data_IF_134551613656
#
_entry.id   IF_134551613656
#
_cell.length_a   1.000
_cell.length_b   1.000
_cell.length_c   1.000
_cell.angle_alpha   90.00
_cell.angle_beta   90.00
_cell.angle_gamma   90.00
#
_symmetry.space_group_name_H-M   'P 1'
#
loop_
_entity.id
_entity.type
_entity.pdbx_description
1 polymer ?
#
# COMPACT_ATOMS: atom_id res chain seq x y z
N UNK A 1 35.28 -20.25 -14.41
CA UNK A 1 34.03 -20.74 -13.95
C UNK A 1 33.91 -19.95 -15.29
N UNK A 2 32.89 -20.02 -16.45
CA UNK A 2 32.66 -19.36 -17.63
C UNK A 2 31.44 -18.52 -17.04
N UNK A 3 31.40 -17.28 -17.92
CA UNK A 3 30.20 -16.12 -17.84
C UNK A 3 28.87 -16.59 -17.99
N UNK A 4 28.44 -17.94 -18.59
CA UNK A 4 27.32 -18.44 -18.69
C UNK A 4 26.73 -19.39 -17.47
N UNK A 5 28.13 -19.98 -16.88
CA UNK A 5 27.88 -20.69 -15.71
C UNK A 5 28.23 -19.70 -14.64
N UNK A 6 28.64 -18.82 -14.75
CA UNK A 6 28.07 -17.75 -13.66
C UNK A 6 26.54 -17.34 -13.53
N UNK A 7 26.47 -16.88 -14.68
CA UNK A 7 24.81 -16.10 -14.57
C UNK A 7 23.58 -17.23 -14.15
N UNK A 8 24.00 -18.43 -14.52
CA UNK A 8 23.24 -19.80 -14.01
C UNK A 8 23.42 -19.75 -12.72
N UNK A 9 24.09 -19.76 -12.12
CA UNK A 9 24.44 -19.38 -10.46
C UNK A 9 23.64 -19.00 -10.11
N UNK A 10 23.77 -17.48 -10.08
CA UNK A 10 23.76 -16.56 -9.90
C UNK A 10 21.69 -16.31 -10.31
N UNK A 11 21.37 -16.74 -10.75
CA UNK A 11 19.54 -16.96 -11.30
C UNK A 11 19.44 -17.86 -9.79
N UNK A 12 20.32 -18.99 -9.80
CA UNK A 12 19.54 -20.47 -9.19
C UNK A 12 19.75 -20.16 -7.53
N UNK A 13 20.90 -19.04 -7.30
CA UNK A 13 20.75 -18.01 -6.00
C UNK A 13 20.29 -16.67 -5.45
N UNK A 14 19.14 -16.34 -6.37
CA UNK A 14 18.78 -15.32 -6.36
C UNK A 14 19.77 -14.00 -6.13
N UNK A 15 20.22 -14.03 -7.02
CA UNK A 15 21.17 -13.08 -6.77
C UNK A 15 21.30 -12.36 -8.70
N UNK A 16 21.47 -11.08 -8.21
CA UNK A 16 20.72 -9.88 -9.49
C UNK A 16 21.77 -9.28 -9.55
N UNK A 17 22.85 -8.71 -10.82
CA UNK A 17 23.15 -7.49 -11.29
C UNK A 17 22.52 -6.42 -11.66
N UNK A 18 23.08 -5.46 -11.75
CA UNK A 18 22.62 -4.26 -12.17
C UNK A 18 23.69 -3.63 -12.22
N UNK A 19 23.51 -2.46 -13.01
CA UNK A 19 24.57 -0.94 -13.07
C UNK A 19 24.09 0.26 -11.97
N UNK A 20 25.02 0.59 -11.73
CA UNK A 20 24.89 1.68 -10.69
C UNK A 20 25.87 2.75 -11.24
N UNK A 21 25.59 3.77 -12.33
CA UNK A 21 25.99 4.37 -13.17
C UNK A 21 27.18 3.61 -14.03
N UNK A 22 28.60 3.21 -13.46
CA UNK A 22 29.54 2.61 -14.58
C UNK A 22 30.06 1.52 -13.57
N UNK A 23 29.48 1.55 -12.40
CA UNK A 23 29.68 0.36 -11.47
C UNK A 23 28.62 -0.93 -11.60
N UNK A 24 29.28 -2.15 -11.82
CA UNK A 24 28.57 -3.42 -11.45
C UNK A 24 27.91 -3.36 -9.61
N UNK A 25 26.54 -3.13 -9.79
CA UNK A 25 25.87 -3.83 -8.54
C UNK A 25 25.32 -5.04 -8.34
N UNK A 26 25.65 -5.50 -7.05
CA UNK A 26 25.08 -6.97 -7.46
C UNK A 26 23.92 -7.22 -5.94
N UNK A 27 23.08 -7.41 -5.99
CA UNK A 27 22.41 -7.54 -4.97
C UNK A 27 21.38 -8.78 -5.23
N UNK A 28 21.47 -9.64 -3.61
CA UNK A 28 20.71 -10.77 -3.93
C UNK A 28 21.20 -11.47 -2.31
N UNK A 29 20.68 -12.93 -2.45
CA UNK A 29 20.83 -13.46 -1.24
C UNK A 29 22.59 -13.52 -0.29
N UNK A 30 22.02 -12.87 1.21
CA UNK A 30 23.83 -12.29 1.61
C UNK A 30 24.89 -13.84 1.89
N UNK A 31 24.30 -15.04 1.86
CA UNK A 31 25.36 -16.60 2.04
C UNK A 31 25.60 -16.24 0.05
N UNK A 32 25.15 -16.40 -0.56
CA UNK A 32 26.03 -16.59 -1.87
C UNK A 32 26.44 -15.38 -1.80
N UNK A 33 26.54 -13.98 -1.70
CA UNK A 33 27.36 -13.10 -1.90
C UNK A 33 28.48 -13.31 -0.83
N UNK A 34 28.76 -14.20 -0.04
CA UNK A 34 29.43 -14.72 0.94
C UNK A 34 30.56 -15.83 0.51
N UNK A 35 29.97 -16.64 -0.99
CA UNK A 35 30.85 -17.68 -1.66
C UNK A 35 31.89 -16.77 -2.59
N UNK A 36 33.04 -17.76 -1.78
CA UNK A 36 34.05 -16.85 -2.68
C UNK A 36 34.52 -17.22 -3.65
N UNK A 37 33.52 -18.03 -4.68
CA UNK A 37 34.10 -18.84 -5.86
C UNK A 37 33.13 -17.58 -6.66
N UNK A 38 31.99 -17.83 -6.24
CA UNK A 38 31.27 -16.38 -6.72
C UNK A 38 31.98 -14.94 -7.10
N UNK A 39 32.34 -14.46 -6.20
CA UNK A 39 32.68 -13.35 -6.06
C UNK A 39 34.25 -12.84 -6.73
N UNK A 40 34.91 -14.49 -6.54
CA UNK A 40 36.26 -14.47 -7.76
C UNK A 40 35.57 -14.35 -9.49
N UNK A 41 34.82 -14.93 -9.53
CA UNK A 41 34.09 -14.78 -10.77
C UNK A 41 33.53 -13.74 -10.95
N UNK A 42 32.99 -12.91 -10.46
CA UNK A 42 32.35 -12.08 -10.46
C UNK A 42 33.52 -10.64 -10.91
N UNK A 43 34.70 -10.82 -9.96
CA UNK A 43 35.31 -10.02 -10.67
C UNK A 43 36.34 -9.90 -11.62
N UNK A 44 36.42 -11.63 -11.75
CA UNK A 44 37.28 -12.01 -13.32
C UNK A 44 36.38 -11.49 -14.56
N UNK A 45 35.16 -11.68 -14.57
CA UNK A 45 34.46 -11.41 -15.60
C UNK A 45 33.21 -9.89 -15.82
N UNK A 46 34.16 -8.86 -14.57
CA UNK A 46 33.30 -7.73 -14.27
C UNK A 46 33.29 -6.82 -15.34
N UNK A 47 34.11 -6.55 -16.77
CA UNK A 47 34.02 -5.67 -17.55
C UNK A 47 33.00 -6.39 -18.50
N UNK A 48 33.31 -7.61 -18.93
CA UNK A 48 31.96 -8.08 -19.92
C UNK A 48 30.45 -8.48 -19.23
N UNK A 49 30.44 -8.59 -17.72
CA UNK A 49 28.98 -8.26 -17.60
C UNK A 49 28.33 -7.20 -17.73
N UNK A 50 29.67 -5.48 -17.35
CA UNK A 50 28.70 -4.73 -17.75
C UNK A 50 28.61 -4.46 -19.08
N UNK A 51 29.10 -4.60 -20.21
CA UNK A 51 28.92 -4.40 -21.44
C UNK A 51 27.69 -5.34 -21.73
N UNK A 52 27.70 -6.46 -21.20
CA UNK A 52 26.44 -7.19 -21.31
C UNK A 52 25.28 -6.93 -21.04
N UNK A 53 25.29 -6.25 -19.58
CA UNK A 53 24.09 -5.56 -19.48
C UNK A 53 23.82 -4.35 -20.34
N UNK A 54 24.84 -3.55 -20.29
CA UNK A 54 24.70 -2.26 -21.04
C UNK A 54 24.60 -2.65 -22.31
N UNK A 55 24.41 -3.94 -23.59
CA UNK A 55 23.91 -4.32 -24.49
C UNK A 55 22.49 -4.51 -24.33
N UNK A 56 21.99 -4.94 -23.28
CA UNK A 56 20.67 -5.69 -23.16
C UNK A 56 20.59 -7.09 -23.20
N UNK A 57 21.46 -7.92 -23.25
CA UNK A 57 21.82 -9.36 -23.10
C UNK A 57 21.59 -10.02 -21.75
N UNK A 58 21.73 -9.06 -20.97
CA UNK A 58 21.22 -9.55 -19.28
C UNK A 58 19.44 -8.57 -18.69
N UNK A 59 18.75 -9.07 -18.78
CA UNK A 59 17.64 -8.97 -17.80
C UNK A 59 17.91 -9.49 -16.03
N UNK A 60 17.79 -8.68 -15.53
CA UNK A 60 18.02 -9.13 -14.03
C UNK A 60 16.38 -9.32 -13.65
N UNK A 61 15.92 -10.20 -14.96
CA UNK A 61 14.23 -10.85 -13.82
C UNK A 61 14.72 -11.86 -12.96
N UNK A 62 14.17 -11.53 -11.72
CA UNK A 62 13.93 -12.45 -10.26
C UNK A 62 12.91 -13.24 -11.40
N UNK A 63 12.96 -14.64 -10.84
CA UNK A 63 11.57 -15.79 -11.46
C UNK A 63 10.45 -14.85 -10.62
N UNK A 64 9.68 -14.20 -11.39
CA UNK A 64 8.47 -13.41 -10.98
C UNK A 64 8.81 -12.01 -10.92
N UNK A 65 9.80 -11.31 -11.43
CA UNK A 65 9.56 -10.16 -11.74
C UNK A 65 8.19 -9.43 -13.23
N UNK A 66 7.21 -8.90 -12.49
CA UNK A 66 6.10 -9.13 -13.21
C UNK A 66 6.40 -7.25 -13.62
N UNK A 67 6.48 -7.15 -14.76
CA UNK A 67 6.23 -5.83 -15.20
C UNK A 67 5.31 -4.98 -14.78
N UNK A 68 5.15 -3.77 -13.55
CA UNK A 68 4.30 -3.20 -13.15
C UNK A 68 4.11 -2.35 -14.52
N UNK A 69 3.47 -2.26 -15.18
CA UNK A 69 3.07 -0.77 -15.94
C UNK A 69 3.11 0.42 -15.02
N UNK A 70 3.68 1.52 -15.63
CA UNK A 70 3.55 2.91 -14.98
C UNK A 70 2.02 3.63 -15.06
N UNK A 71 1.79 4.24 -13.21
CA UNK A 71 0.50 5.07 -13.53
C UNK A 71 0.48 5.86 -14.79
N UNK A 72 -0.86 5.88 -15.72
CA UNK A 72 -1.41 6.71 -16.79
C UNK A 72 -2.11 7.84 -16.34
N UNK A 73 -2.65 8.17 -14.80
CA UNK A 73 -3.12 9.02 -14.31
C UNK A 73 -2.28 10.52 -14.18
N UNK A 74 -2.13 11.41 -14.85
CA UNK A 74 -0.65 12.99 -14.52
C UNK A 74 -1.14 13.61 -13.22
N UNK A 75 -0.51 13.98 -12.52
CA UNK A 75 -0.62 14.79 -11.55
C UNK A 75 -1.22 16.29 -12.32
N UNK A 76 -2.49 17.28 -11.85
CA UNK A 76 -2.86 17.61 -12.48
C UNK A 76 -4.25 17.51 -13.64
N UNK A 77 -4.48 16.14 -13.51
CA UNK A 77 -5.07 15.95 -14.86
C UNK A 77 -6.97 16.64 -14.77
N UNK A 78 -7.22 16.92 -15.05
CA UNK A 78 -8.77 17.28 -15.11
C UNK A 78 -10.26 16.36 -15.54
N UNK A 79 -9.65 15.33 -16.23
CA UNK A 79 -10.34 14.40 -16.65
C UNK A 79 -9.53 13.07 -16.83
N UNK A 80 -10.13 11.97 -16.42
CA UNK A 80 -9.77 10.62 -16.40
C UNK A 80 -10.20 9.67 -17.37
N UNK A 81 -9.58 9.14 -18.22
CA UNK A 81 -10.08 8.67 -19.87
C UNK A 81 -9.77 7.08 -19.49
N UNK A 82 -10.36 5.58 -20.13
CA UNK A 82 -10.15 4.75 -19.91
C UNK A 82 -8.53 4.35 -20.55
N UNK A 83 -8.46 5.14 -21.36
CA UNK A 83 -6.34 4.47 -21.96
C UNK A 83 -5.66 5.11 -20.64
N UNK A 84 -6.19 5.79 -19.60
CA UNK A 84 -5.06 6.26 -18.41
C UNK A 84 -4.74 4.87 -17.48
N UNK A 85 -6.27 3.64 -17.71
CA UNK A 85 -5.64 2.96 -16.59
C UNK A 85 -5.34 2.00 -17.23
N UNK A 86 -4.60 1.06 -16.86
CA UNK A 86 -3.50 0.07 -17.57
C UNK A 86 -3.54 -1.15 -17.01
N UNK A 87 -4.32 -1.70 -15.71
CA UNK A 87 -4.98 -2.05 -15.31
C UNK A 87 -6.09 -2.77 -14.97
N UNK A 88 -7.34 -2.36 -15.62
CA UNK A 88 -8.45 -2.39 -15.39
C UNK A 88 -9.14 -1.71 -16.93
N UNK A 89 -10.81 -2.27 -17.44
CA UNK A 89 -11.34 -1.80 -18.59
C UNK A 89 -12.75 -1.63 -17.93
N UNK A 90 -12.28 -0.18 -17.45
CA UNK A 90 -13.59 0.75 -17.49
C UNK A 90 -14.33 1.31 -18.80
N UNK A 91 -15.60 1.84 -18.55
CA UNK A 91 -16.09 2.93 -19.37
C UNK A 91 -15.96 4.53 -18.84
N UNK A 92 -16.37 5.28 -19.57
CA UNK A 92 -16.54 6.56 -19.12
C UNK A 92 -17.53 6.84 -18.04
N UNK A 93 -18.43 6.15 -18.26
CA UNK A 93 -19.54 6.37 -17.43
C UNK A 93 -19.02 6.05 -16.22
N UNK A 94 -18.55 5.04 -16.18
CA UNK A 94 -18.22 4.10 -14.09
C UNK A 94 -17.28 4.45 -13.97
N UNK A 95 -16.11 5.21 -14.69
CA UNK A 95 -14.89 5.98 -14.46
C UNK A 95 -15.55 7.32 -13.63
N UNK A 96 -16.80 7.75 -13.76
CA UNK A 96 -16.75 8.63 -13.64
C UNK A 96 -17.86 8.72 -12.45
N UNK A 97 -18.63 7.96 -12.70
CA UNK A 97 -18.78 7.26 -10.96
C UNK A 97 -17.96 7.11 -9.82
N UNK A 98 -17.11 6.55 -10.12
CA UNK A 98 -15.79 6.29 -9.58
C UNK A 98 -15.27 8.03 -8.78
N UNK A 99 -15.02 8.67 -10.00
CA UNK A 99 -14.96 10.35 -9.04
C UNK A 99 -15.23 10.64 -8.60
N UNK A 100 -16.88 10.56 -8.57
CA UNK A 100 -17.75 11.34 -7.67
C UNK A 100 -17.95 10.93 -6.30
N UNK A 101 -17.05 9.75 -5.83
CA UNK A 101 -17.07 8.90 -4.64
C UNK A 101 -15.88 9.67 -4.09
N UNK A 102 -14.81 10.47 -4.74
CA UNK A 102 -13.58 10.45 -3.71
C UNK A 102 -13.75 12.55 -3.84
N UNK A 103 -13.18 12.70 -2.76
CA UNK A 103 -13.11 14.21 -2.37
C UNK A 103 -12.20 14.77 -2.98
N UNK A 104 -12.40 15.53 -3.66
CA UNK A 104 -11.65 16.98 -4.87
C UNK A 104 -11.22 15.92 -5.95
N UNK A 105 -12.46 14.80 -6.52
CA UNK A 105 -12.30 14.21 -7.50
C UNK A 105 -11.35 13.72 -8.60
N UNK A 106 -11.21 14.07 -9.35
CA UNK A 106 -10.24 13.47 -10.35
C UNK A 106 -8.87 14.37 -9.83
N UNK A 107 -9.01 15.13 -9.40
CA UNK A 107 -7.36 15.74 -9.10
C UNK A 107 -6.63 14.88 -7.51
N UNK A 108 -7.65 14.32 -6.90
CA UNK A 108 -7.45 13.50 -5.94
C UNK A 108 -7.26 11.74 -6.08
N UNK A 109 -7.43 11.89 -7.60
CA UNK A 109 -7.49 10.21 -7.90
C UNK A 109 -6.08 10.06 -8.29
N UNK A 110 -5.42 9.15 -7.42
CA UNK A 110 -3.70 8.65 -8.41
C UNK A 110 -3.84 7.28 -8.95
N UNK A 111 -4.69 6.29 -9.50
CA UNK A 111 -4.98 5.28 -9.69
C UNK A 111 -6.30 4.45 -9.48
N UNK A 112 -6.83 3.53 -10.38
CA UNK A 112 -7.70 2.95 -10.15
C UNK A 112 -7.32 1.19 -10.92
N UNK A 113 -8.01 0.70 -10.18
CA UNK A 113 -6.91 -1.58 -10.27
C UNK A 113 -8.10 -2.13 -9.90
N UNK A 114 -8.03 -3.14 -10.32
CA UNK A 114 -9.06 -4.43 -9.58
C UNK A 114 -8.35 -4.94 -8.11
N UNK A 115 -9.05 -5.48 -7.58
CA UNK A 115 -9.03 -6.36 -5.79
C UNK A 115 -7.85 -7.20 -6.01
N UNK A 116 -7.31 -7.99 -5.53
CA UNK A 116 -6.74 -8.76 -5.83
C UNK A 116 -7.45 -9.92 -4.86
N UNK A 117 -7.10 -10.90 -5.08
CA UNK A 117 -8.70 -12.35 -4.65
C UNK A 117 -8.85 -12.53 -3.51
N UNK A 118 -7.90 -12.35 -2.70
CA UNK A 118 -7.99 -11.93 -0.84
C UNK A 118 -8.50 -10.83 -0.82
N UNK A 119 -8.69 -9.81 -1.29
CA UNK A 119 -9.13 -8.79 -0.94
C UNK A 119 -10.59 -8.80 -1.51
N UNK A 120 -10.80 -9.52 -2.66
CA UNK A 120 -12.21 -9.73 -3.26
C UNK A 120 -12.94 -10.68 -2.09
N UNK A 121 -12.12 -11.55 -1.87
CA UNK A 121 -12.85 -12.35 -0.50
C UNK A 121 -13.31 -11.47 1.15
N UNK A 122 -12.20 -10.65 0.98
CA UNK A 122 -12.56 -9.56 2.46
C UNK A 122 -13.53 -8.85 1.77
N UNK A 123 -13.99 -8.01 1.14
CA UNK A 123 -14.70 -7.42 0.44
C UNK A 123 -16.22 -7.81 0.48
N UNK A 124 -16.27 -9.04 0.05
CA UNK A 124 -17.69 -9.93 -0.16
C UNK A 124 -18.39 -10.06 1.54
N UNK A 125 -17.38 -10.47 2.39
CA UNK A 125 -17.79 -10.62 3.38
C UNK A 125 -18.28 -9.32 4.24
N UNK A 126 -17.67 -8.47 3.89
CA UNK A 126 -18.08 -6.64 4.46
C UNK A 126 -19.28 -6.64 3.91
N UNK A 127 -19.32 -7.13 2.84
CA UNK A 127 -20.94 -6.16 2.09
C UNK A 127 -21.98 -7.47 2.20
N UNK A 128 -21.71 -8.95 2.50
CA UNK A 128 -22.53 -9.74 3.10
C UNK A 128 -22.85 -9.53 4.30
N UNK A 129 -22.23 -8.84 5.09
CA UNK A 129 -22.34 -9.03 6.90
C UNK A 129 -23.77 -8.27 7.33
N UNK A 130 -24.64 -8.79 8.03
CA UNK A 130 -26.24 -8.23 8.20
C UNK A 130 -25.91 -7.43 9.85
N UNK A 131 -24.74 -7.82 9.90
CA UNK A 131 -24.44 -6.80 11.27
C UNK A 131 -22.72 -6.72 11.79
N UNK A 132 -22.25 -5.56 11.97
CA UNK A 132 -20.87 -5.60 12.53
C UNK A 132 -19.97 -6.03 10.75
N UNK A 133 -18.88 -5.86 10.76
CA UNK A 133 -17.52 -6.07 10.07
C UNK A 133 -16.39 -7.27 10.79
N UNK A 134 -15.89 -8.16 10.16
CA UNK A 134 -15.42 -8.98 11.05
C UNK A 134 -13.67 -8.49 10.42
N UNK A 135 -13.83 -7.86 9.33
CA UNK A 135 -12.61 -7.48 9.13
C UNK A 135 -12.12 -6.11 9.45
N UNK A 136 -13.00 -5.18 10.44
CA UNK A 136 -12.29 -4.21 11.11
C UNK A 136 -11.60 -4.81 12.50
N UNK A 137 -10.14 -3.99 12.24
CA UNK A 137 -9.00 -4.43 13.27
C UNK A 137 -9.42 -3.53 14.40
N UNK A 138 -8.74 -3.26 15.76
CA UNK A 138 -9.06 -1.94 16.61
C UNK A 138 -7.47 -2.28 16.75
N UNK A 139 -6.53 -0.80 17.69
CA UNK A 139 -5.52 -1.30 17.89
C UNK A 139 -5.45 -0.28 19.04
N UNK A 140 -5.00 -0.57 20.30
CA UNK A 140 -4.86 0.30 21.32
C UNK A 140 -4.42 1.04 21.66
N UNK A 141 -4.25 2.21 22.19
CA UNK A 141 -3.19 3.42 22.84
C UNK A 141 -3.42 3.61 24.15
N UNK A 142 -2.58 3.76 24.63
CA UNK A 142 -2.77 5.24 25.92
C UNK A 142 -1.64 5.88 25.74
N UNK A 143 -2.09 7.30 25.88
CA UNK A 143 -0.90 8.55 25.89
C UNK A 143 -1.03 9.47 27.66
N UNK A 144 0.08 9.83 27.67
CA UNK A 144 0.24 10.53 28.89
C UNK A 144 -0.29 12.01 28.47
N UNK A 145 -0.74 12.69 27.50
CA UNK A 145 -1.42 13.80 26.94
C UNK A 145 -1.54 13.41 25.64
N UNK A 146 -2.54 14.63 25.47
CA UNK A 146 -3.12 15.19 24.12
C UNK A 146 -1.97 15.50 23.06
N UNK A 147 -1.24 16.57 23.53
CA UNK A 147 -0.35 16.80 22.72
C UNK A 147 0.70 15.52 22.40
N UNK A 148 0.95 14.63 22.82
CA UNK A 148 1.80 13.08 22.79
C UNK A 148 0.71 12.78 21.85
N UNK A 149 -0.24 12.79 21.59
CA UNK A 149 -1.22 12.09 20.94
C UNK A 149 -1.52 12.69 19.76
N UNK A 150 -1.51 14.36 19.53
CA UNK A 150 -1.67 14.78 18.16
C UNK A 150 -0.36 14.64 17.49
N UNK A 151 0.86 14.66 18.33
CA UNK A 151 2.12 14.41 17.45
C UNK A 151 2.12 12.88 17.06
N UNK A 152 1.92 11.61 17.40
CA UNK A 152 1.58 10.72 16.72
C UNK A 152 0.51 10.84 16.05
N UNK A 153 -0.85 11.26 15.83
CA UNK A 153 -1.49 11.11 14.70
C UNK A 153 -0.96 11.92 13.87
N UNK A 154 0.18 13.12 13.85
CA UNK A 154 0.68 13.76 12.72
C UNK A 154 1.50 12.51 12.49
N UNK A 155 2.43 11.68 12.85
CA UNK A 155 3.59 10.52 12.57
C UNK A 155 3.02 10.13 11.65
N UNK A 156 1.69 9.62 11.85
CA UNK A 156 0.79 8.77 11.46
C UNK A 156 0.24 9.17 10.07
N UNK A 157 -0.33 10.07 9.97
CA UNK A 157 -0.63 11.21 9.09
C UNK A 157 0.72 10.83 7.55
N UNK A 158 2.05 11.63 8.15
CA UNK A 158 3.17 11.18 6.96
C UNK A 158 3.46 9.98 6.88
N UNK A 159 3.02 9.01 7.79
CA UNK A 159 2.72 7.01 6.63
C UNK A 159 1.91 7.12 5.73
N UNK A 160 1.01 7.95 6.13
CA UNK A 160 -0.18 7.54 5.04
C UNK A 160 0.25 8.31 3.77
N UNK A 161 0.46 9.34 3.84
CA UNK A 161 1.02 10.22 3.11
C UNK A 161 2.19 9.46 1.53
N UNK A 162 2.66 8.64 2.54
CA UNK A 162 4.07 7.97 1.52
C UNK A 162 3.66 6.65 1.33
N UNK A 163 2.48 6.07 1.53
CA UNK A 163 1.78 4.74 1.35
C UNK A 163 0.70 4.75 0.76
N UNK A 164 0.56 4.62 -0.78
CA UNK A 164 -0.52 4.28 -1.15
C UNK A 164 -1.47 3.09 -0.57
N UNK A 165 -0.89 2.25 -0.33
CA UNK A 165 -2.08 1.34 0.71
C UNK A 165 -2.92 1.72 1.10
N UNK A 166 -2.05 3.13 2.17
CA UNK A 166 -3.06 3.91 3.45
C UNK A 166 -4.13 4.15 3.21
N UNK A 167 -4.37 4.99 1.91
CA UNK A 167 -4.93 5.95 1.22
C UNK A 167 -5.91 5.85 -0.26
N UNK A 168 -5.75 4.15 -0.11
CA UNK A 168 -7.03 3.38 -0.97
C UNK A 168 -8.07 3.22 -0.55
N UNK A 169 -9.57 3.46 -1.06
CA UNK A 169 -10.84 3.04 -0.97
C UNK A 169 -10.87 1.98 -1.78
N UNK A 170 -12.44 1.41 -1.61
CA UNK A 170 -12.11 0.32 -2.55
C UNK A 170 -13.99 0.90 -3.25
N UNK A 171 -14.13 0.48 -4.59
CA UNK A 171 -15.01 0.57 -5.03
C UNK A 171 -16.12 -0.31 -5.76
N UNK A 172 -17.16 -0.27 -5.84
CA UNK A 172 -17.87 -2.45 -6.38
C UNK A 172 -19.39 -1.45 -6.62
N UNK A 173 -19.93 -0.63 -6.41
CA UNK A 173 -21.59 -0.03 -6.25
C UNK A 173 -21.61 -0.37 -8.47
N UNK A 174 -22.26 -1.17 -8.68
CA UNK A 174 -22.67 -0.79 -10.04
C UNK A 174 -21.24 -0.64 -11.02
N UNK A 175 -20.45 -1.58 -10.67
CA UNK A 175 -19.06 -2.05 -11.49
C UNK A 175 -19.14 -3.72 -11.98
N UNK A 176 -18.63 -4.17 -13.01
CA UNK A 176 -18.45 -5.64 -13.32
C UNK A 176 -17.22 -6.49 -12.21
N UNK A 177 -16.50 -5.43 -12.14
CA UNK A 177 -15.33 -5.90 -11.17
C UNK A 177 -14.91 -5.44 -9.53
N UNK A 178 -14.87 -5.51 -8.70
CA UNK A 178 -14.45 -4.65 -7.70
C UNK A 178 -13.10 -3.91 -7.28
N UNK A 179 -12.73 -2.49 -7.27
CA UNK A 179 -11.81 -1.91 -7.64
C UNK A 179 -11.25 -1.39 -6.48
N UNK A 180 -9.45 -1.09 -6.43
CA UNK A 180 -9.21 -0.33 -5.41
C UNK A 180 -9.08 0.79 -6.03
N UNK A 181 -9.13 2.09 -5.25
CA UNK A 181 -8.51 3.52 -5.69
C UNK A 181 -8.32 4.31 -5.15
N UNK A 182 -6.98 4.49 -5.32
CA UNK A 182 -5.63 5.36 -4.84
C UNK A 182 -5.58 6.40 -4.45
N UNK A 183 -5.95 7.31 -3.72
CA UNK A 183 -6.21 8.89 -3.46
C UNK A 183 -4.91 9.68 -3.59
N UNK A 184 -4.22 10.52 -4.13
CA UNK A 184 -3.25 11.41 -3.63
C UNK A 184 -3.22 12.02 -2.33
N UNK A 185 -4.48 12.62 -1.75
CA UNK A 185 -4.11 12.99 -0.65
C UNK A 185 -5.35 12.16 0.23
N UNK A 186 -4.75 11.25 1.30
CA UNK A 186 -6.34 10.78 2.13
C UNK A 186 -6.09 11.61 3.79
N UNK A 187 -6.88 12.89 4.65
CA UNK A 187 -6.88 12.87 5.98
C UNK A 187 -7.31 11.99 6.93
N UNK A 188 -6.30 11.43 7.97
CA UNK A 188 -6.47 11.06 9.04
C UNK A 188 -7.99 11.55 9.84
N UNK A 189 -8.74 10.44 10.03
CA UNK A 189 -9.77 10.89 10.66
C UNK A 189 -9.21 10.85 12.33
N UNK A 190 -9.60 12.24 13.04
CA UNK A 190 -8.97 12.07 14.80
C UNK A 190 -10.48 13.04 15.15
N UNK A 191 -11.24 11.52 15.50
CA UNK A 191 -12.54 11.85 16.13
C UNK A 191 -12.40 11.74 17.90
N UNK A 192 -12.57 13.33 18.73
CA UNK A 192 -13.17 13.09 19.96
C UNK A 192 -14.12 12.83 20.19
N UNK A 193 -13.98 11.73 21.50
CA UNK A 193 -15.37 10.90 21.45
C UNK A 193 -15.34 11.03 23.04
N UNK A 194 -16.78 11.99 23.27
CA UNK A 194 -17.32 12.43 24.78
C UNK A 194 -18.44 11.58 25.12
N UNK A 195 -18.17 11.20 26.46
CA UNK A 195 -18.67 9.76 27.65
C UNK A 195 -19.40 10.15 28.33
N UNK A 196 -20.16 9.47 28.68
CA UNK A 196 -20.71 9.84 30.24
C UNK A 196 -19.06 9.27 31.55
N UNK A 197 -19.36 9.76 32.95
CA UNK A 197 -18.75 9.08 34.11
C UNK A 197 -18.40 7.33 33.68
N UNK A 198 -16.89 6.66 33.88
CA UNK A 198 -17.49 5.47 33.64
C UNK A 198 -15.78 5.28 33.00
N UNK A 199 -15.76 4.76 32.91
CA UNK A 199 -13.92 3.51 32.04
C UNK A 199 -14.24 4.34 30.47
N UNK A 200 -13.48 5.05 30.26
CA UNK A 200 -13.66 5.35 28.84
C UNK A 200 -13.18 4.99 27.83
N UNK A 201 -12.04 3.95 28.26
CA UNK A 201 -11.76 2.95 27.07
C UNK A 201 -12.68 1.47 26.85
N UNK A 202 -13.25 1.13 28.13
CA UNK A 202 -14.06 0.14 27.25
C UNK A 202 -15.61 0.69 26.78
N UNK A 203 -16.07 1.88 27.22
CA UNK A 203 -16.76 2.50 26.29
C UNK A 203 -16.33 2.87 24.90
N UNK A 204 -15.31 3.18 24.30
CA UNK A 204 -14.83 3.64 23.02
C UNK A 204 -14.77 2.12 22.71
N UNK A 205 -13.78 0.99 22.97
CA UNK A 205 -13.97 -0.39 22.58
C UNK A 205 -16.20 -0.96 22.11
N UNK A 206 -16.61 -0.68 23.45
CA UNK A 206 -17.83 -1.39 23.51
C UNK A 206 -18.17 -0.38 21.88
N UNK A 207 -18.16 1.22 21.99
CA UNK A 207 -18.95 1.81 20.27
C UNK A 207 -18.39 1.44 19.29
N UNK A 208 -17.34 0.95 19.19
CA UNK A 208 -16.61 0.75 17.56
C UNK A 208 -16.70 -1.11 17.59
N UNK A 209 -16.80 -1.68 18.74
CA UNK A 209 -16.71 -3.43 18.32
C UNK A 209 -17.45 -3.14 17.33
N UNK A 210 -15.95 -4.56 16.69
CA UNK A 210 -16.42 -5.07 15.39
C UNK A 210 -17.79 -5.72 14.48
N UNK A 211 -18.56 -6.24 16.04
CA UNK A 211 -19.72 -6.83 15.99
C UNK A 211 -21.00 -5.86 15.31
N UNK A 212 -20.65 -4.45 15.61
CA UNK A 212 -21.84 -3.57 15.56
C UNK A 212 -21.31 -2.52 14.91
N UNK A 213 -19.86 -2.32 14.70
CA UNK A 213 -19.51 -1.22 13.70
C UNK A 213 -18.82 -1.31 12.57
N UNK A 214 -19.24 -0.59 12.02
CA UNK A 214 -18.95 -0.81 9.71
C UNK A 214 -18.16 0.01 9.67
N UNK A 215 -17.22 -0.05 8.92
CA UNK A 215 -16.43 1.57 8.20
C UNK A 215 -17.28 1.27 6.98
N UNK A 216 -17.05 2.48 6.65
CA UNK A 216 -17.53 2.75 5.00
C UNK A 216 -16.10 2.38 4.28
N UNK A 217 -16.27 1.69 3.08
CA UNK A 217 -15.13 0.94 2.70
C UNK A 217 -14.81 1.72 1.09
N UNK A 218 -15.44 2.61 0.86
CA UNK A 218 -16.25 3.56 -0.27
C UNK A 218 -14.93 4.73 0.39
N UNK A 219 -14.92 5.28 1.45
CA UNK A 219 -14.26 6.64 1.80
C UNK A 219 -12.35 6.30 2.23
N UNK A 220 -11.80 6.79 1.12
CA UNK A 220 -10.15 6.78 2.13
C UNK A 220 -10.28 7.78 3.33
N UNK A 221 -9.32 7.81 4.29
CA UNK A 221 -8.84 6.44 4.39
C UNK A 221 -9.32 5.69 5.22
N UNK A 222 -8.86 4.02 5.07
CA UNK A 222 -9.63 3.14 5.86
C UNK A 222 -9.00 2.58 7.08
N UNK A 223 -8.46 4.17 8.19
CA UNK A 223 -8.29 4.24 9.35
C UNK A 223 -8.26 5.64 10.26
N UNK A 224 -8.76 4.98 11.12
CA UNK A 224 -9.32 6.39 12.28
C UNK A 224 -8.97 5.89 13.20
N UNK A 225 -8.38 7.57 13.96
CA UNK A 225 -8.24 7.86 15.63
C UNK A 225 -9.20 8.09 15.99
N UNK A 226 -9.82 7.27 17.21
CA UNK A 226 -10.91 7.69 17.98
C UNK A 226 -10.42 7.67 19.11
N UNK A 227 -10.62 9.03 19.79
CA UNK A 227 -9.62 9.52 21.29
C UNK A 227 -11.05 10.22 22.43
N UNK A 228 -10.33 9.73 23.71
CA UNK A 228 -11.37 10.26 25.02
C UNK A 228 -10.28 10.49 26.06
N UNK A 229 -10.61 11.96 26.84
CA UNK A 229 -9.89 12.29 27.38
C UNK A 229 -10.20 10.88 28.85
N UNK A 230 -9.20 10.73 29.53
CA UNK A 230 -9.24 9.81 31.16
C UNK A 230 -8.59 10.23 32.09
N UNK A 231 -9.41 11.41 32.28
CA UNK A 231 -8.69 12.27 33.67
C UNK A 231 -8.81 11.38 34.41
N UNK A 232 -9.44 10.37 35.20
CA UNK A 232 -9.27 9.25 36.27
C UNK A 232 -8.18 8.79 36.25
N UNK A 233 -7.43 8.37 35.36
CA UNK A 233 -6.31 7.82 34.80
C UNK A 233 -5.10 8.49 34.34
N UNK A 234 -5.32 9.66 34.75
CA UNK A 234 -4.72 11.09 33.85
C UNK A 234 -3.83 10.79 32.73
N UNK A 235 -4.40 10.36 31.39
CA UNK A 235 -4.81 9.70 29.86
C UNK A 235 -5.41 10.35 28.82
N UNK A 236 -4.65 10.20 27.53
CA UNK A 236 -5.82 9.65 26.77
C UNK A 236 -5.91 8.49 26.10
N UNK A 237 -7.22 8.07 25.84
CA UNK A 237 -7.24 6.46 25.31
C UNK A 237 -8.00 6.20 24.06
#
# INVERSE_FOLDING_TARGET
MSISELLSTLKTKDVQLALKGEQLSVQGNKQALSDPLILAALREHKAALIELIKAGEYSASKAGEVQVPANGIPLGAEHITPAMLSLSTLSQDEIERIVATVDGGVANIQDIYPLAPLQEGILFHHVSAEQGDPYVMQSQFAFDSLERFEAFAQALQRVMDRHDILRTSMAWERLDEPLQVVWRKATLACEEAHFADGDRLAQLLARYDARAYRMDLGQAPLLRLVFANDPANQRVV
#
